data_IF_838130365511
#
_entry.id   IF_838130365511
#
_cell.length_a   1.000
_cell.length_b   1.000
_cell.length_c   1.000
_cell.angle_alpha   90.00
_cell.angle_beta   90.00
_cell.angle_gamma   90.00
#
_symmetry.space_group_name_H-M   'P 1'
#
loop_
_entity.id
_entity.type
_entity.pdbx_description
1 polymer ?
#
# COMPACT_ATOMS: atom_id res chain seq x y z
N UNK A 1 14.74 10.50 9.02
CA UNK A 1 13.28 10.65 9.42
C UNK A 1 12.54 10.82 9.34
N UNK A 2 11.75 12.22 8.96
CA UNK A 2 11.16 13.32 8.44
C UNK A 2 10.66 12.78 6.92
N UNK A 3 11.27 12.38 6.27
CA UNK A 3 10.82 12.51 5.07
C UNK A 3 10.05 11.07 4.59
N UNK A 4 9.99 10.22 5.92
CA UNK A 4 9.21 8.58 6.06
C UNK A 4 7.89 8.84 6.37
N UNK A 5 7.76 10.36 7.33
CA UNK A 5 6.20 10.88 7.79
C UNK A 5 5.68 10.89 6.68
N UNK A 6 6.72 12.30 5.90
CA UNK A 6 5.55 13.12 4.56
C UNK A 6 5.29 12.26 3.66
N UNK A 7 5.86 11.08 3.54
CA UNK A 7 5.67 10.13 2.24
C UNK A 7 4.63 9.32 2.91
N UNK A 8 4.42 8.69 4.75
CA UNK A 8 3.25 8.10 4.44
C UNK A 8 1.65 9.09 4.83
N UNK A 9 2.25 9.80 5.16
CA UNK A 9 1.24 11.21 5.07
C UNK A 9 0.44 11.67 3.86
N UNK A 10 1.61 10.93 2.64
CA UNK A 10 0.85 12.12 1.28
C UNK A 10 0.61 10.54 0.62
N UNK A 11 0.77 8.98 1.01
CA UNK A 11 0.40 8.04 0.54
C UNK A 11 -1.47 8.24 1.42
N UNK A 12 -1.45 8.24 2.30
CA UNK A 12 -2.77 8.65 3.47
C UNK A 12 -3.86 9.02 3.16
N UNK A 13 -3.25 10.32 2.54
CA UNK A 13 -3.59 11.16 2.19
C UNK A 13 -4.29 10.79 0.57
N UNK A 14 -3.39 10.49 -0.50
CA UNK A 14 -4.04 10.25 -1.57
C UNK A 14 -5.28 9.06 -1.25
N UNK A 15 -5.01 7.75 -0.71
CA UNK A 15 -5.57 7.00 0.00
C UNK A 15 -7.47 7.26 0.23
N UNK A 16 -6.87 8.18 1.56
CA UNK A 16 -8.13 9.12 1.94
C UNK A 16 -8.78 9.55 1.19
N UNK A 17 -8.24 10.52 -0.17
CA UNK A 17 -9.06 11.27 -0.94
C UNK A 17 -9.53 10.54 -1.93
N UNK A 18 -9.23 9.59 -2.06
CA UNK A 18 -9.77 8.28 -3.30
C UNK A 18 -11.00 7.19 -2.60
N UNK A 19 -10.81 6.98 -1.46
CA UNK A 19 -12.06 6.66 -1.08
C UNK A 19 -12.97 7.21 -0.78
N UNK A 20 -12.44 8.75 0.01
CA UNK A 20 -13.70 9.81 -0.13
C UNK A 20 -14.55 10.45 -0.90
N UNK A 21 -13.88 10.38 -1.87
CA UNK A 21 -14.39 10.76 -3.76
C UNK A 21 -15.10 10.17 -4.14
N UNK A 22 -14.46 8.24 -3.93
CA UNK A 22 -15.26 7.71 -4.56
C UNK A 22 -16.73 6.99 -3.97
N UNK A 23 -16.80 7.40 -2.87
CA UNK A 23 -18.12 7.41 -1.52
C UNK A 23 -18.77 8.56 -1.56
N UNK A 24 -18.61 10.16 -2.38
CA UNK A 24 -18.93 10.76 -2.68
C UNK A 24 -19.75 10.62 -3.99
N UNK A 25 -18.62 10.42 -5.01
CA UNK A 25 -19.46 9.84 -6.71
C UNK A 25 -20.25 8.94 -6.41
N UNK A 26 -20.28 7.69 -5.85
CA UNK A 26 -21.32 6.99 -5.83
C UNK A 26 -22.49 7.16 -4.75
N UNK A 27 -22.03 7.95 -3.91
CA UNK A 27 -23.75 8.60 -3.26
C UNK A 27 -23.99 9.22 -4.02
N UNK A 28 -23.72 10.37 -4.63
CA UNK A 28 -24.58 11.04 -6.24
C UNK A 28 -24.74 10.54 -7.32
N UNK A 29 -24.21 9.43 -7.66
CA UNK A 29 -24.26 8.54 -8.86
C UNK A 29 -25.42 7.63 -8.48
N UNK A 30 -26.00 7.45 -7.11
CA UNK A 30 -26.90 5.92 -6.73
C UNK A 30 -27.41 6.48 -5.34
N UNK A 31 -28.37 7.50 -5.05
CA UNK A 31 -28.61 7.55 -3.79
C UNK A 31 -29.72 7.07 -2.91
N UNK A 32 -29.73 5.69 -3.71
CA UNK A 32 -30.40 4.27 -2.78
C UNK A 32 -29.84 2.98 -2.97
N UNK A 33 -29.08 3.09 -3.06
CA UNK A 33 -27.89 1.72 -3.47
C UNK A 33 -27.97 0.94 -1.79
N UNK A 34 -28.53 -0.35 -1.77
CA UNK A 34 -28.43 -0.80 -0.15
C UNK A 34 -26.86 -1.06 -0.01
N UNK A 35 -26.58 -0.63 1.40
CA UNK A 35 -25.32 -0.55 2.04
C UNK A 35 -24.20 -1.68 2.10
N UNK A 36 -25.02 -2.73 1.53
CA UNK A 36 -24.14 -3.50 1.05
C UNK A 36 -23.60 -3.90 -0.22
N UNK A 37 -24.19 -3.39 -0.86
CA UNK A 37 -23.27 -3.17 -2.69
C UNK A 37 -21.92 -2.36 -2.29
N UNK A 38 -22.92 -1.07 -1.84
CA UNK A 38 -21.62 0.22 -1.35
C UNK A 38 -20.39 -0.10 -0.97
N UNK A 39 -20.52 -0.84 0.42
CA UNK A 39 -19.65 -1.47 1.22
C UNK A 39 -18.60 -2.15 0.04
N UNK A 40 -19.36 -2.96 -0.50
CA UNK A 40 -18.38 -4.16 -1.40
C UNK A 40 -18.01 -3.43 -2.59
N UNK A 41 -18.16 -2.32 -3.04
CA UNK A 41 -17.70 -1.91 -4.16
C UNK A 41 -16.36 -0.92 -3.68
N UNK A 42 -16.90 -0.32 -2.20
CA UNK A 42 -15.77 0.09 -1.36
C UNK A 42 -14.28 -0.56 -1.10
N UNK A 43 -15.41 -2.08 -0.56
CA UNK A 43 -14.08 -2.77 -0.38
C UNK A 43 -13.07 -3.64 -1.82
N UNK A 44 -14.22 -3.79 -3.27
CA UNK A 44 -13.02 -4.22 -3.91
C UNK A 44 -12.30 -2.86 -5.04
N UNK A 45 -12.26 -2.04 -4.42
CA UNK A 45 -11.57 -0.56 -4.98
C UNK A 45 -10.80 -0.85 -3.38
N UNK A 46 -10.82 -0.76 -1.85
CA UNK A 46 -9.89 -0.42 -1.34
C UNK A 46 -8.80 -1.56 -1.16
N UNK A 47 -9.28 -2.56 -1.51
CA UNK A 47 -8.27 -3.56 -1.44
C UNK A 47 -6.90 -3.76 -2.26
N UNK A 48 -7.55 -3.61 -3.12
CA UNK A 48 -6.53 -3.57 -3.87
C UNK A 48 -5.48 -2.11 -4.05
N UNK A 49 -5.85 -1.03 -3.54
CA UNK A 49 -5.35 -0.10 -3.63
C UNK A 49 -4.28 0.10 -2.10
N UNK A 50 -4.96 -0.40 -0.48
CA UNK A 50 -4.33 -0.92 0.05
C UNK A 50 -2.74 -2.12 0.16
N UNK A 51 -3.50 -3.22 -1.23
CA UNK A 51 -1.99 -3.74 -1.58
C UNK A 51 -1.18 -3.22 -2.52
N UNK A 52 -1.48 -1.72 -3.27
CA UNK A 52 -0.56 -1.28 -4.16
C UNK A 52 0.32 -0.63 -3.37
N UNK A 53 -0.14 0.03 -1.62
CA UNK A 53 0.64 0.81 -1.14
C UNK A 53 1.29 -0.09 -0.04
N UNK A 54 0.83 -1.39 0.58
CA UNK A 54 1.21 -1.65 1.12
C UNK A 54 2.10 -2.81 0.70
N UNK A 55 2.35 -3.52 -0.73
CA UNK A 55 3.00 -3.98 -1.18
C UNK A 55 5.13 -3.78 -1.26
N UNK A 56 4.57 -2.46 -2.22
CA UNK A 56 6.08 -1.65 -2.07
C UNK A 56 6.92 -0.98 -0.58
N UNK A 57 5.76 -0.80 0.35
CA UNK A 57 6.27 -0.91 1.45
C UNK A 57 6.95 -1.74 2.31
N UNK A 58 6.09 -3.13 2.24
CA UNK A 58 6.80 -4.67 2.94
C UNK A 58 7.97 -4.54 1.85
N UNK A 59 8.15 -4.63 0.21
CA UNK A 59 9.34 -5.28 -0.13
C UNK A 59 10.66 -4.03 0.37
N UNK A 60 10.11 -2.72 0.16
CA UNK A 60 11.28 -1.90 0.82
C UNK A 60 11.61 -1.65 2.97
N UNK A 61 10.53 -2.82 3.56
CA UNK A 61 10.80 -2.99 4.57
C UNK A 61 11.87 -4.15 4.48
N UNK A 62 11.39 -5.51 3.85
CA UNK A 62 11.91 -7.01 3.79
C UNK A 62 13.58 -6.41 3.52
N UNK A 63 13.59 -5.75 2.40
CA UNK A 63 15.06 -5.12 1.64
C UNK A 63 15.80 -4.06 3.06
N UNK A 64 15.34 -3.79 3.98
CA UNK A 64 16.10 -3.63 5.20
C UNK A 64 16.44 -4.96 6.24
N UNK A 65 15.63 -5.53 6.51
CA UNK A 65 15.61 -6.43 7.87
C UNK A 65 16.18 -7.59 7.02
N UNK A 66 16.04 -8.52 5.69
CA UNK A 66 16.87 -9.48 5.07
C UNK A 66 17.72 -8.96 4.09
N UNK A 67 19.10 -7.82 4.50
CA UNK A 67 19.91 -8.18 3.19
C UNK A 67 20.19 -9.42 2.93
N UNK A 68 20.25 -9.61 1.22
CA UNK A 68 20.20 -10.95 0.37
C UNK A 68 21.82 -11.24 1.01
N UNK A 69 22.16 -12.04 2.20
CA UNK A 69 23.22 -12.35 2.54
C UNK A 69 23.89 -13.76 1.48
N UNK A 70 23.65 -13.19 0.54
CA UNK A 70 24.16 -13.93 -0.66
C UNK A 70 25.49 -13.99 -1.95
N UNK A 71 26.67 -13.64 -0.47
CA UNK A 71 27.86 -14.44 -1.13
C UNK A 71 28.62 -15.29 0.10
N UNK A 72 27.89 -16.61 -0.07
CA UNK A 72 29.46 -17.29 0.68
C UNK A 72 30.66 -17.89 -0.62
N UNK A 73 31.77 -17.20 -0.10
CA UNK A 73 32.84 -17.79 -0.38
C UNK A 73 33.16 -17.79 -1.90
N UNK A 74 34.66 -17.79 -1.92
CA UNK A 74 35.50 -19.39 -1.54
C UNK A 74 36.91 -18.28 -0.44
N UNK A 75 37.34 -18.32 0.55
CA UNK A 75 38.31 -18.73 0.75
C UNK A 75 39.59 -19.08 -0.57
N UNK A 76 40.22 -17.94 -0.33
CA UNK A 76 41.64 -17.97 -0.76
C UNK A 76 42.53 -18.59 -0.25
N UNK A 77 42.34 -20.02 -0.03
CA UNK A 77 43.47 -20.95 0.65
C UNK A 77 44.77 -20.65 0.38
N UNK A 78 45.67 -20.69 0.81
CA UNK A 78 46.89 -19.82 0.73
C UNK A 78 47.54 -20.36 -0.86
N UNK A 79 49.11 -19.08 -0.52
CA UNK A 79 49.65 -19.39 -1.35
C UNK A 79 51.02 -18.35 -1.12
#
# INVERSE_FOLDING_TARGET
MKSRLLHLFLVWLTVYCGVTGSLIVLQALAPGLPLAVQTLLLTAILVPLILIVIGPMAARLSSRIFPVQGQGAPQEEGA
#
